data_IF_026710914466
#
_entry.id   IF_026710914466
#
_cell.length_a   1.000
_cell.length_b   1.000
_cell.length_c   1.000
_cell.angle_alpha   90.00
_cell.angle_beta   90.00
_cell.angle_gamma   90.00
#
_symmetry.space_group_name_H-M   'P 1'
#
loop_
_entity.id
_entity.type
_entity.pdbx_description
1 polymer ?
#
# COMPACT_ATOMS: atom_id res chain seq x y z
N UNK A 1 7.17 17.09 4.63
CA UNK A 1 5.82 16.28 4.63
C UNK A 1 5.08 17.26 5.97
N UNK A 2 4.32 18.11 5.84
CA UNK A 2 3.31 18.72 7.04
C UNK A 2 2.55 17.94 7.84
N UNK A 3 2.20 18.07 9.04
CA UNK A 3 1.22 17.18 9.64
C UNK A 3 -0.16 17.45 8.92
N UNK A 4 -0.42 17.91 7.92
CA UNK A 4 -1.97 18.12 7.45
C UNK A 4 -1.84 16.88 6.51
N UNK A 5 -0.53 17.18 5.68
CA UNK A 5 -0.21 15.72 4.71
C UNK A 5 -0.25 15.07 4.94
N UNK A 6 -0.12 14.77 6.48
CA UNK A 6 0.44 13.13 6.52
C UNK A 6 -0.85 12.72 7.19
N UNK A 7 -2.11 13.73 7.45
CA UNK A 7 -3.45 13.21 8.04
C UNK A 7 -3.68 13.45 7.06
N UNK A 8 -3.94 13.56 5.86
CA UNK A 8 -4.90 13.45 4.52
C UNK A 8 -3.95 12.30 4.45
N UNK A 9 -3.22 11.74 4.46
CA UNK A 9 -2.35 10.76 3.98
C UNK A 9 -2.73 9.29 4.61
N UNK A 10 -3.23 9.57 5.11
CA UNK A 10 -3.85 8.12 6.47
C UNK A 10 -4.93 7.87 6.24
N UNK A 11 -5.88 9.26 6.01
CA UNK A 11 -7.07 9.26 5.02
C UNK A 11 -7.15 8.43 4.16
N UNK A 12 -6.76 8.92 3.37
CA UNK A 12 -6.23 8.20 1.83
C UNK A 12 -5.97 6.89 1.62
N UNK A 13 -5.24 6.11 3.12
CA UNK A 13 -4.87 5.09 2.94
C UNK A 13 -5.95 4.34 3.74
N UNK A 14 -6.72 4.86 4.30
CA UNK A 14 -8.00 4.09 5.35
C UNK A 14 -9.04 3.92 4.30
N UNK A 15 -9.27 4.95 3.64
CA UNK A 15 -10.21 4.58 2.44
C UNK A 15 -9.65 3.55 0.91
N UNK A 16 -8.65 3.57 0.64
CA UNK A 16 -7.70 2.61 -0.52
C UNK A 16 -8.03 1.27 0.47
N UNK A 17 -7.54 0.73 1.24
CA UNK A 17 -8.17 -0.86 2.15
C UNK A 17 -9.53 -0.46 2.34
N UNK A 18 -10.36 0.33 2.66
CA UNK A 18 -11.74 -0.01 2.59
C UNK A 18 -12.34 -0.44 1.21
N UNK A 19 -11.48 0.02 0.65
CA UNK A 19 -12.36 -0.14 -0.93
C UNK A 19 -12.06 -1.56 -0.97
N UNK A 20 -10.43 -2.02 -0.80
CA UNK A 20 -10.73 -3.82 -1.30
C UNK A 20 -11.23 -4.30 -0.65
N UNK A 21 -11.24 -4.32 0.79
CA UNK A 21 -12.39 -5.19 1.47
C UNK A 21 -13.95 -5.18 0.75
N UNK A 22 -14.47 -4.47 0.46
CA UNK A 22 -15.91 -3.86 -0.32
C UNK A 22 -15.31 -5.21 -1.86
N UNK A 23 -14.36 -5.15 -2.24
CA UNK A 23 -14.32 -5.85 -3.63
C UNK A 23 -14.01 -7.63 -2.30
N UNK A 24 -14.54 -7.21 -1.80
CA UNK A 24 -13.65 -8.97 -0.64
C UNK A 24 -12.16 -9.66 -1.13
N UNK A 25 -11.59 -8.32 -1.14
CA UNK A 25 -10.11 -8.81 -1.44
C UNK A 25 -9.39 -7.97 -0.10
N UNK A 26 -8.27 -8.87 0.12
CA UNK A 26 -7.35 -8.64 1.21
C UNK A 26 -5.82 -8.58 0.97
N UNK A 27 -5.58 -7.25 1.46
CA UNK A 27 -4.25 -6.16 1.23
C UNK A 27 -3.32 -7.16 1.84
N UNK A 28 -2.49 -7.27 1.67
CA UNK A 28 -1.07 -8.16 2.55
C UNK A 28 -0.96 -7.42 3.44
N UNK A 29 -0.60 -7.94 4.71
CA UNK A 29 -0.18 -7.22 6.18
C UNK A 29 1.38 -6.43 5.74
N UNK A 30 1.90 -7.09 4.39
CA UNK A 30 3.78 -6.66 4.63
C UNK A 30 3.31 -5.39 3.75
N UNK A 31 2.32 -5.19 2.77
CA UNK A 31 2.25 -4.02 1.71
C UNK A 31 1.09 -2.86 2.26
N UNK A 32 0.24 -3.61 3.14
CA UNK A 32 -0.62 -2.03 4.60
C UNK A 32 0.74 -1.54 4.91
N UNK A 33 1.73 -2.00 5.56
CA UNK A 33 2.77 -1.25 6.68
C UNK A 33 3.27 -1.02 5.63
N UNK A 34 3.61 -1.31 4.20
CA UNK A 34 4.73 0.22 3.87
C UNK A 34 3.97 0.92 2.90
N UNK A 35 2.61 0.89 2.76
CA UNK A 35 1.57 2.04 2.72
C UNK A 35 1.30 3.01 4.05
N UNK A 36 1.86 2.14 4.97
CA UNK A 36 1.62 3.15 6.41
C UNK A 36 2.88 3.71 6.46
N UNK A 37 3.87 3.52 6.19
CA UNK A 37 5.03 4.33 5.67
C UNK A 37 5.04 5.53 4.51
N UNK A 38 4.26 5.21 3.64
CA UNK A 38 3.78 6.13 2.68
C UNK A 38 2.97 6.98 3.25
N UNK A 39 2.16 6.84 4.10
CA UNK A 39 1.40 7.74 5.12
C UNK A 39 2.29 8.52 5.86
N UNK A 40 3.13 8.34 6.58
CA UNK A 40 4.12 9.23 7.33
C UNK A 40 5.18 9.72 6.78
N UNK A 41 5.07 9.45 5.17
CA UNK A 41 6.21 10.39 4.40
C UNK A 41 7.90 9.48 4.07
N UNK A 42 7.99 8.43 5.01
CA UNK A 42 9.25 7.63 4.97
C UNK A 42 9.53 7.28 3.61
N UNK A 43 8.56 6.81 2.69
CA UNK A 43 8.80 5.85 1.96
C UNK A 43 8.14 6.51 0.43
N UNK A 44 8.21 6.42 -0.41
CA UNK A 44 7.35 7.06 -1.82
C UNK A 44 6.46 5.84 -2.04
N UNK A 45 5.52 5.76 -2.67
CA UNK A 45 4.51 4.81 -3.70
C UNK A 45 5.36 4.01 -4.63
N UNK A 46 6.73 4.25 -4.86
CA UNK A 46 7.61 3.95 -6.03
C UNK A 46 7.95 2.59 -5.54
N UNK A 47 8.72 3.16 -3.87
CA UNK A 47 9.41 2.10 -3.39
C UNK A 47 8.33 0.37 -2.87
N UNK A 48 6.97 1.46 -2.75
CA UNK A 48 6.23 0.41 -2.42
C UNK A 48 6.16 -0.52 -4.00
N UNK A 49 5.89 -0.22 -4.77
CA UNK A 49 6.02 -1.12 -6.12
C UNK A 49 7.29 -1.97 -6.16
N UNK A 50 8.38 -1.49 -6.06
CA UNK A 50 9.88 -2.29 -5.97
C UNK A 50 9.18 -3.34 -4.91
N UNK A 51 9.12 -3.34 -3.75
CA UNK A 51 8.99 -3.87 -2.53
C UNK A 51 8.27 -5.09 -2.95
N UNK A 52 6.59 -4.84 -3.75
CA UNK A 52 6.06 -5.96 -4.37
C UNK A 52 6.72 -6.90 -5.16
N UNK A 53 7.29 -6.23 -5.80
CA UNK A 53 8.21 -6.72 -7.13
C UNK A 53 9.35 -7.74 -6.82
N UNK A 54 9.92 -7.07 -5.87
CA UNK A 54 11.12 -8.27 -5.09
C UNK A 54 10.27 -9.13 -4.18
N UNK A 55 9.30 -8.94 -3.69
CA UNK A 55 8.61 -10.09 -3.18
C UNK A 55 7.72 -11.06 -3.59
N UNK A 56 7.51 -10.37 -4.92
CA UNK A 56 6.51 -11.07 -6.16
C UNK A 56 7.53 -11.50 -7.27
N UNK A 57 8.79 -11.18 -7.28
CA UNK A 57 9.41 -11.61 -8.46
C UNK A 57 9.39 -12.97 -9.05
N UNK A 58 8.84 -14.16 -8.13
CA UNK A 58 9.38 -15.43 -8.40
C UNK A 58 7.49 -16.18 -7.97
N UNK A 59 6.58 -15.72 -8.31
CA UNK A 59 5.42 -15.71 -8.01
C UNK A 59 4.61 -16.03 -9.48
N UNK A 60 4.82 -17.13 -10.57
CA UNK A 60 3.80 -17.33 -11.57
C UNK A 60 2.29 -16.39 -11.14
N UNK A 61 1.62 -15.14 -11.43
CA UNK A 61 0.55 -14.29 -12.07
C UNK A 61 0.35 -15.70 -12.79
N UNK A 62 -1.10 -16.44 -12.37
CA UNK A 62 -1.94 -16.91 -13.24
C UNK A 62 -2.37 -16.06 -14.24
N UNK A 63 -2.15 -15.64 -15.33
CA UNK A 63 -2.93 -15.23 -16.64
C UNK A 63 -4.13 -15.93 -16.89
N UNK A 64 -5.20 -15.05 -16.51
CA UNK A 64 -6.84 -15.68 -16.17
C UNK A 64 -6.76 -15.03 -17.83
#
# INVERSE_FOLDING_TARGET
MTDSEIQENKRALANALAQQEIEGLTVTPETAADLARVSNGEISTSNVIDNLYARYAHIEVLKL
#
